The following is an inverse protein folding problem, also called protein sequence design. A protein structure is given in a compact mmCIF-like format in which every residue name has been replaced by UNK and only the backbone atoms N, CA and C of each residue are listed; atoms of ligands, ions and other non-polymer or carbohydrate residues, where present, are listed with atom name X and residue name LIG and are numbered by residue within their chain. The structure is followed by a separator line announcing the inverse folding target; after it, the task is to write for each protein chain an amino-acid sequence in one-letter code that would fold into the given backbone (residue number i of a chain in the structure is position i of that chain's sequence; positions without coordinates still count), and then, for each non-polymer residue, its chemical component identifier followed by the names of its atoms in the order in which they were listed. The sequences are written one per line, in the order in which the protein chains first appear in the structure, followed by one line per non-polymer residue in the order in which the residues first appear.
data_IF_132485064346
#
_entry.id   IF_132485064346
#
_cell.length_a   1.000
_cell.length_b   1.000
_cell.length_c   1.000
_cell.angle_alpha   90.00
_cell.angle_beta   90.00
_cell.angle_gamma   90.00
#
_symmetry.space_group_name_H-M   'P 1'
#
loop_
_entity.id
_entity.type
_entity.pdbx_description
1 polymer ?
#
# COMPACT_ATOMS: atom_id res chain seq x y z
N UNK A 1 -4.20 -20.36 -19.06
CA UNK A 1 -2.93 -19.51 -19.48
C UNK A 1 -2.10 -19.00 -18.12
N UNK A 2 -0.76 -19.58 -18.52
CA UNK A 2 0.71 -18.84 -17.30
C UNK A 2 0.51 -17.52 -17.80
N UNK A 3 -0.02 -16.71 -16.90
CA UNK A 3 0.29 -15.48 -16.91
C UNK A 3 1.68 -15.28 -16.80
N UNK A 4 2.29 -14.47 -17.82
CA UNK A 4 3.60 -14.06 -18.15
C UNK A 4 4.33 -12.86 -16.87
N UNK A 5 5.25 -13.49 -16.45
CA UNK A 5 5.84 -12.32 -15.31
C UNK A 5 6.29 -11.04 -15.41
N UNK A 6 5.63 -10.55 -14.78
CA UNK A 6 6.16 -8.63 -14.63
C UNK A 6 6.97 -8.09 -13.58
N UNK A 7 7.99 -7.77 -14.09
CA UNK A 7 8.85 -7.22 -13.12
C UNK A 7 9.37 -5.57 -14.06
N UNK A 8 8.99 -4.96 -12.77
CA UNK A 8 9.37 -3.11 -13.38
C UNK A 8 11.12 -3.46 -13.23
N UNK A 9 11.28 -2.02 -13.99
CA UNK A 9 12.72 -1.41 -13.93
C UNK A 9 13.57 -1.44 -12.24
N UNK A 10 12.73 -1.70 -11.05
CA UNK A 10 13.21 -1.60 -10.38
C UNK A 10 12.88 -2.94 -9.65
N UNK A 11 12.82 -4.42 -10.40
CA UNK A 11 12.49 -5.33 -9.72
C UNK A 11 13.57 -6.44 -10.76
N UNK A 12 14.16 -6.00 -11.97
CA UNK A 12 14.75 -6.56 -12.70
C UNK A 12 15.80 -7.77 -12.30
N UNK A 13 16.65 -7.40 -10.81
CA UNK A 13 17.58 -8.77 -10.59
C UNK A 13 17.45 -8.73 -9.07
N UNK A 14 17.56 -10.08 -8.49
CA UNK A 14 17.11 -10.83 -7.16
C UNK A 14 17.78 -9.67 -5.84
N UNK A 15 18.74 -8.74 -6.29
CA UNK A 15 19.10 -7.77 -5.55
C UNK A 15 17.99 -6.74 -5.22
N UNK A 16 17.39 -6.00 -5.71
CA UNK A 16 16.58 -5.16 -6.30
C UNK A 16 15.17 -5.27 -5.67
N UNK A 17 14.73 -6.66 -5.74
CA UNK A 17 13.89 -7.52 -5.40
C UNK A 17 13.72 -7.94 -3.84
N UNK A 18 15.31 -8.05 -3.36
CA UNK A 18 15.32 -8.03 -1.53
C UNK A 18 14.85 -6.70 -0.89
N UNK A 19 15.44 -5.53 -2.03
CA UNK A 19 15.17 -4.32 -1.01
C UNK A 19 13.76 -3.83 -0.87
N UNK A 20 12.84 -4.42 -1.89
CA UNK A 20 11.62 -4.26 -1.74
C UNK A 20 10.83 -4.77 -0.75
N UNK A 21 11.63 -6.16 -0.61
CA UNK A 21 11.15 -7.00 1.16
C UNK A 21 11.40 -6.64 2.03
N UNK A 22 12.64 -6.06 2.20
CA UNK A 22 13.45 -5.31 3.34
C UNK A 22 12.61 -4.25 3.89
N UNK A 23 12.32 -3.59 2.69
CA UNK A 23 11.61 -1.76 2.91
C UNK A 23 10.11 -2.54 3.51
N UNK A 24 9.24 -3.36 3.14
CA UNK A 24 8.23 -3.59 3.19
C UNK A 24 8.12 -4.94 4.78
N UNK A 25 9.03 -5.29 5.25
CA UNK A 25 9.36 -6.21 6.76
C UNK A 25 9.95 -5.18 7.58
N UNK A 26 10.55 -3.77 6.99
CA UNK A 26 10.70 -2.50 8.11
C UNK A 26 9.34 -2.17 8.65
N UNK A 27 8.75 -2.14 7.22
CA UNK A 27 7.07 -1.50 7.94
C UNK A 27 6.92 -2.38 8.70
N UNK A 28 6.75 -3.38 8.46
CA UNK A 28 5.73 -4.42 9.37
C UNK A 28 6.16 -4.57 10.63
N UNK A 29 7.17 -4.59 10.87
CA UNK A 29 8.32 -4.64 12.48
C UNK A 29 7.81 -3.49 12.73
N UNK A 30 7.84 -2.17 12.61
CA UNK A 30 7.49 -0.99 13.61
C UNK A 30 5.83 -0.99 13.67
N UNK A 31 5.04 -1.75 13.06
CA UNK A 31 3.81 -2.17 13.70
C UNK A 31 3.51 -3.62 14.93
N UNK A 32 4.91 -3.84 15.44
CA UNK A 32 4.98 -4.75 15.99
C UNK A 32 4.17 -6.09 16.05
N UNK A 33 4.40 -6.35 14.60
CA UNK A 33 3.80 -7.50 13.94
C UNK A 33 4.99 -8.08 12.92
N UNK A 34 5.05 -9.54 13.65
CA UNK A 34 5.91 -10.43 13.00
C UNK A 34 5.12 -10.93 11.95
N UNK A 35 5.73 -11.34 10.59
CA UNK A 35 5.34 -11.81 9.16
C UNK A 35 5.40 -13.40 9.72
N UNK A 36 4.21 -13.73 9.23
CA UNK A 36 3.69 -14.80 9.04
C UNK A 36 4.97 -16.02 8.17
N UNK A 37 4.64 -17.10 8.19
CA UNK A 37 5.48 -18.42 7.43
C UNK A 37 5.09 -17.98 6.43
N UNK A 38 3.95 -17.94 5.96
CA UNK A 38 3.24 -17.98 4.34
C UNK A 38 4.03 -16.81 3.76
N UNK A 39 3.86 -15.45 4.61
CA UNK A 39 4.37 -14.25 3.72
C UNK A 39 5.94 -14.18 3.50
N UNK A 40 6.97 -15.04 4.37
CA UNK A 40 7.69 -15.20 4.08
C UNK A 40 8.77 -15.99 3.18
N UNK A 41 7.59 -16.97 2.80
CA UNK A 41 7.77 -17.80 1.63
C UNK A 41 7.66 -17.55 0.51
N UNK A 42 6.68 -16.39 0.73
CA UNK A 42 5.57 -15.96 -0.79
C UNK A 42 6.76 -14.91 -0.99
N UNK A 43 7.75 -14.03 -0.04
CA UNK A 43 8.48 -13.35 -0.47
C UNK A 43 9.83 -14.06 -0.87
N UNK A 44 10.22 -14.76 -0.63
CA UNK A 44 11.37 -15.76 -1.07
C UNK A 44 11.25 -16.23 -2.19
N UNK A 45 10.12 -16.53 -2.56
CA UNK A 45 9.82 -17.24 -4.38
C UNK A 45 9.78 -15.73 -5.18
N UNK A 46 9.23 -14.41 -4.61
CA UNK A 46 9.44 -12.94 -5.32
C UNK A 46 10.76 -12.44 -5.37
N UNK A 47 11.53 -13.11 -4.55
CA UNK A 47 13.31 -12.66 -4.43
C UNK A 47 13.23 -13.24 -5.70
N UNK A 48 13.39 -14.81 -5.35
CA UNK A 48 13.75 -16.04 -6.81
C UNK A 48 13.08 -15.53 -8.28
N UNK A 49 12.37 -14.36 -8.30
CA UNK A 49 11.64 -14.63 -9.28
C UNK A 49 10.88 -15.30 -9.77
N UNK A 50 10.32 -16.62 -8.97
CA UNK A 50 9.57 -17.35 -9.18
C UNK A 50 7.95 -16.58 -9.49
N UNK A 51 7.83 -15.46 -8.74
CA UNK A 51 6.79 -14.75 -8.81
C UNK A 51 6.74 -13.30 -9.22
N UNK A 52 5.55 -13.14 -9.51
CA UNK A 52 5.52 -11.39 -9.46
C UNK A 52 5.58 -10.62 -8.72
N UNK A 53 5.48 -9.22 -8.64
CA UNK A 53 4.54 -8.17 -7.57
C UNK A 53 2.88 -8.60 -7.18
N UNK A 54 2.52 -8.62 -8.46
CA UNK A 54 0.98 -9.14 -8.52
C UNK A 54 0.47 -10.48 -8.53
N UNK A 55 1.07 -11.18 -8.30
CA UNK A 55 1.21 -12.62 -7.97
C UNK A 55 1.52 -12.60 -6.22
N UNK A 56 2.32 -12.41 -5.60
CA UNK A 56 2.70 -12.02 -4.52
C UNK A 56 1.47 -10.95 -3.56
N UNK A 57 1.34 -10.33 -4.27
CA UNK A 57 0.05 -9.35 -3.56
C UNK A 57 -1.91 -9.94 -3.76
N UNK A 58 -2.06 -10.76 -4.75
CA UNK A 58 -3.04 -11.24 -4.75
C UNK A 58 -2.93 -12.74 -4.21
N UNK A 59 -1.79 -13.56 -3.61
CA UNK A 59 -1.70 -14.54 -2.90
C UNK A 59 -2.24 -13.99 -1.14
N UNK A 60 -1.73 -12.42 -1.06
CA UNK A 60 -1.70 -12.14 0.46
C UNK A 60 -2.95 -11.42 0.36
N UNK A 61 -3.50 -11.04 -0.42
CA UNK A 61 -4.97 -10.65 -0.52
C UNK A 61 -6.31 -11.85 0.03
N UNK A 62 -5.72 -13.51 -0.99
CA UNK A 62 -6.77 -14.19 -0.66
C UNK A 62 -6.74 -14.77 0.80
N UNK A 63 -5.43 -14.97 0.98
CA UNK A 63 -5.23 -15.00 2.68
C UNK A 63 -5.56 -14.14 3.76
N UNK A 64 -5.54 -12.76 3.56
CA UNK A 64 -5.86 -11.55 4.53
C UNK A 64 -6.68 -10.56 3.71
N UNK A 65 -8.02 -11.38 3.34
CA UNK A 65 -9.08 -10.55 2.69
C UNK A 65 -9.50 -10.20 3.97
N UNK A 66 -9.97 -9.28 4.28
CA UNK A 66 -10.94 -8.52 5.18
C UNK A 66 -11.84 -9.63 5.30
N UNK A 67 -12.77 -9.73 6.09
CA UNK A 67 -13.27 -11.20 5.90
C UNK A 67 -14.62 -10.60 6.03
N UNK A 68 -15.61 -10.86 4.67
CA UNK A 68 -16.67 -10.11 4.73
C UNK A 68 -17.72 -10.22 5.75
N UNK A 69 -17.72 -9.42 6.66
CA UNK A 69 -17.81 -9.54 8.13
C UNK A 69 -18.38 -8.59 9.13
N UNK A 70 -19.18 -8.36 9.71
CA UNK A 70 -20.17 -6.80 10.36
C UNK A 70 -18.87 -6.87 11.56
N UNK A 71 -18.06 -5.74 11.04
CA UNK A 71 -16.98 -4.72 12.16
C UNK A 71 -18.22 -5.00 13.28
N UNK A 72 -17.80 -6.17 14.57
CA UNK A 72 -18.44 -5.50 15.60
C UNK A 72 -18.39 -4.25 16.02
N UNK A 73 -17.28 -3.34 15.81
CA UNK A 73 -17.03 -2.05 16.52
C UNK A 73 -17.47 -0.93 15.57
N UNK A 74 -17.91 -1.57 14.20
CA UNK A 74 -18.88 -0.50 13.53
C UNK A 74 -20.34 -0.09 13.90
N UNK A 75 -20.02 1.38 14.53
CA UNK A 75 -21.82 2.06 14.54
C UNK A 75 -22.48 2.21 14.42
N UNK A 76 -22.19 1.78 12.79
CA UNK A 76 -23.41 2.30 11.66
C UNK A 76 -23.37 0.78 10.90
N UNK A 77 -24.15 0.56 10.20
CA UNK A 77 -24.74 -0.36 9.15
C UNK A 77 -23.89 0.07 7.58
N UNK A 78 -23.87 -0.62 6.80
CA UNK A 78 -23.56 -0.19 5.66
C UNK A 78 -23.88 0.97 5.11
N UNK A 79 -23.88 2.37 4.69
CA UNK A 79 -24.20 3.44 4.02
C UNK A 79 -25.46 3.98 5.35
N UNK A 80 -25.46 3.57 6.39
CA UNK A 80 -25.52 4.15 7.61
C UNK A 80 -25.43 4.52 8.24
N UNK A 81 -24.24 5.90 8.11
CA UNK A 81 -23.14 6.56 8.74
C UNK A 81 -24.44 8.12 9.02
N UNK A 82 -23.56 8.77 9.60
CA UNK A 82 -24.25 10.02 9.86
C UNK A 82 -23.87 10.55 8.62
N UNK A 83 -25.38 11.35 8.26
CA UNK A 83 -25.38 12.57 6.91
C UNK A 83 -24.40 13.08 7.43
N UNK A 84 -22.95 13.12 6.69
CA UNK A 84 -22.02 13.86 6.87
C UNK A 84 -22.09 14.68 5.26
N UNK A 85 -22.24 16.09 5.25
CA UNK A 85 -22.12 16.67 3.98
C UNK A 85 -21.03 16.41 3.45
N UNK A 86 -21.09 16.12 2.02
CA UNK A 86 -19.91 15.62 0.90
C UNK A 86 -18.80 16.82 1.51
N UNK A 87 -17.74 16.04 1.63
CA UNK A 87 -16.47 16.72 1.37
C UNK A 87 -16.68 17.19 -0.25
N UNK A 88 -15.81 18.72 0.57
CA UNK A 88 -15.50 19.67 -0.55
C UNK A 88 -14.96 19.18 -1.89
N UNK A 89 -15.23 19.15 -3.19
CA UNK A 89 -14.20 18.75 -4.20
C UNK A 89 -13.12 19.48 -3.83
N UNK A 90 -12.14 18.48 -3.76
CA UNK A 90 -10.71 19.19 -3.55
C UNK A 90 -9.79 19.51 -4.40
N UNK A 91 -9.34 20.90 -4.72
CA UNK A 91 -8.86 21.54 -5.39
C UNK A 91 -7.57 21.34 -5.38
N UNK A 92 -7.06 20.73 -6.09
CA UNK A 92 -5.46 19.75 -6.29
C UNK A 92 -4.61 21.48 -6.17
N UNK A 93 -5.10 22.22 -6.86
CA UNK A 93 -4.32 23.88 -7.22
C UNK A 93 -4.55 24.19 -5.71
N UNK A 94 -3.12 24.15 -4.38
CA UNK A 94 -3.02 25.42 -3.63
C UNK A 94 -2.39 26.61 -4.39
N UNK A 95 -3.12 27.53 -4.88
CA UNK A 95 -3.28 28.54 -5.43
C UNK A 95 -2.26 29.62 -4.36
N UNK A 96 -0.84 29.33 -4.43
CA UNK A 96 0.30 30.23 -4.00
C UNK A 96 -0.42 31.19 -4.62
N UNK A 97 -0.39 32.04 -3.91
CA UNK A 97 -0.15 33.95 -3.92
C UNK A 97 1.05 34.31 -3.64
N UNK A 98 1.83 33.96 -4.63
CA UNK A 98 3.08 34.84 -4.58
C UNK A 98 2.94 36.30 -4.16
N UNK A 99 1.87 36.75 -4.14
CA UNK A 99 1.91 38.34 -3.87
C UNK A 99 2.14 39.12 -2.42
N UNK A 100 2.52 37.89 -1.59
CA UNK A 100 2.73 38.32 -0.18
C UNK A 100 4.15 38.59 0.17
N UNK A 101 5.13 38.29 -0.95
CA UNK A 101 6.53 38.36 -0.84
C UNK A 101 6.99 39.69 -1.05
N UNK A 102 6.61 40.55 0.08
CA UNK A 102 6.51 42.20 -0.27
C UNK A 102 7.87 42.31 -0.63
N UNK A 103 8.38 42.88 -1.08
CA UNK A 103 10.35 43.71 -1.31
C UNK A 103 10.79 44.60 -0.34
N UNK A 104 11.90 43.40 -0.08
CA UNK A 104 12.98 44.73 0.45
C UNK A 104 12.59 45.53 2.34
N UNK A 105 13.19 45.37 3.43
CA UNK A 105 14.69 45.61 3.62
C UNK A 105 14.02 46.13 5.13
N UNK A 106 14.90 46.46 6.07
CA UNK A 106 16.82 46.49 5.78
C UNK A 106 17.75 45.77 6.02
#
# INVERSE_FOLDING_TARGET
MEKALYFSENEQIKQQRREVVKFAVGVSMSQNRPPSTLLVELQNQYIAGQIDLAQLSAALDAEYQPAPGFDPFARYAPGAGPQVEPAHQYDPYLHFDESSVGPRLP
#
